data_IF_913895842409
#
_entry.id   IF_913895842409
#
_cell.length_a   1.000
_cell.length_b   1.000
_cell.length_c   1.000
_cell.angle_alpha   90.00
_cell.angle_beta   90.00
_cell.angle_gamma   90.00
#
_symmetry.space_group_name_H-M   'P 1'
#
loop_
_entity.id
_entity.type
_entity.pdbx_description
1 polymer ?
#
# COMPACT_ATOMS: atom_id res chain seq x y z
N UNK A 1 3.15 3.50 -1.59
CA UNK A 1 3.92 4.67 -0.24
C UNK A 1 5.30 5.10 -0.54
N UNK A 2 6.01 4.51 -1.94
CA UNK A 2 7.27 5.07 -1.64
C UNK A 2 7.39 6.47 -2.82
N UNK A 3 6.49 6.83 -3.66
CA UNK A 3 6.61 7.91 -4.29
C UNK A 3 6.22 8.72 -3.25
N UNK A 4 5.25 8.90 -2.00
CA UNK A 4 5.54 9.36 -0.91
C UNK A 4 6.29 10.02 -0.03
N UNK A 5 7.52 8.74 0.14
CA UNK A 5 8.40 8.88 0.89
C UNK A 5 9.73 9.59 -0.01
N UNK A 6 9.45 8.95 -1.32
CA UNK A 6 10.94 10.16 -2.29
C UNK A 6 10.54 11.61 -2.11
N UNK A 7 8.88 11.60 -2.52
CA UNK A 7 8.65 13.32 -2.08
C UNK A 7 9.50 14.23 -0.96
N UNK A 8 8.99 13.35 0.21
CA UNK A 8 8.85 13.81 1.48
C UNK A 8 10.24 14.11 1.77
N UNK A 9 11.20 12.87 1.18
CA UNK A 9 12.40 12.72 1.92
C UNK A 9 13.27 14.14 1.74
N UNK A 10 13.37 14.76 0.28
CA UNK A 10 13.77 15.85 0.15
C UNK A 10 13.27 17.18 0.67
N UNK A 11 11.68 17.03 0.43
CA UNK A 11 10.73 18.61 0.42
C UNK A 11 9.96 18.04 1.85
N UNK A 12 9.93 17.75 2.52
CA UNK A 12 9.26 17.43 3.88
C UNK A 12 9.98 17.93 4.78
N UNK A 13 9.15 18.51 6.22
CA UNK A 13 9.68 19.10 7.26
C UNK A 13 10.03 18.13 8.31
N UNK A 14 11.68 18.38 8.40
CA UNK A 14 12.22 17.51 9.57
C UNK A 14 12.60 17.93 10.69
N UNK A 15 12.49 17.02 11.95
CA UNK A 15 13.14 17.41 13.27
C UNK A 15 14.44 16.34 13.11
N UNK A 16 15.31 16.93 14.22
CA UNK A 16 16.57 16.10 14.51
C UNK A 16 16.78 15.81 15.91
N UNK A 17 17.65 14.59 15.98
CA UNK A 17 17.71 14.58 17.78
C UNK A 17 19.57 15.64 17.93
N UNK A 18 19.66 16.19 19.17
CA UNK A 18 20.32 16.48 19.92
C UNK A 18 21.59 16.52 18.80
N UNK A 19 21.68 15.50 18.44
CA UNK A 19 23.19 14.70 17.90
C UNK A 19 22.97 14.82 16.48
N UNK A 20 22.42 15.73 15.75
CA UNK A 20 21.78 15.50 14.42
C UNK A 20 21.15 15.23 13.34
N UNK A 21 21.15 13.61 14.13
CA UNK A 21 20.16 11.94 13.04
C UNK A 21 18.91 13.12 13.29
N UNK A 22 18.60 12.20 12.05
CA UNK A 22 17.24 12.99 11.29
C UNK A 22 16.22 12.08 12.18
N UNK A 23 15.30 12.84 12.77
CA UNK A 23 13.89 11.77 13.35
C UNK A 23 13.12 10.88 12.03
N UNK A 24 12.43 10.16 12.55
CA UNK A 24 11.10 9.22 11.54
C UNK A 24 10.14 10.57 11.58
N UNK A 25 9.26 10.42 10.83
CA UNK A 25 7.92 11.23 10.33
C UNK A 25 6.66 10.94 11.62
N UNK A 26 6.07 11.89 11.89
CA UNK A 26 4.95 11.52 13.07
C UNK A 26 4.21 10.02 11.94
N UNK A 27 4.02 9.18 13.22
CA UNK A 27 2.65 8.35 12.80
C UNK A 27 1.59 9.24 11.22
N UNK A 28 1.31 9.72 12.60
CA UNK A 28 0.14 10.75 11.48
C UNK A 28 0.14 11.08 9.72
N UNK A 29 1.70 11.40 10.06
CA UNK A 29 2.02 11.77 8.38
C UNK A 29 2.24 10.37 7.76
N UNK A 30 2.98 9.28 8.29
CA UNK A 30 3.02 7.60 8.04
C UNK A 30 1.20 7.34 7.71
N UNK A 31 0.57 7.68 7.83
CA UNK A 31 -0.64 7.16 7.77
C UNK A 31 -1.40 8.09 6.50
N UNK A 32 -1.12 8.98 6.55
CA UNK A 32 -1.47 10.32 5.45
C UNK A 32 -1.01 9.04 4.23
N UNK A 33 0.58 8.91 3.72
CA UNK A 33 1.11 8.30 2.90
C UNK A 33 0.87 7.06 2.57
N UNK A 34 0.27 5.73 3.53
CA UNK A 34 -0.41 4.94 3.18
C UNK A 34 -1.90 5.18 2.51
N UNK A 35 -2.44 6.20 3.12
CA UNK A 35 -4.22 6.57 2.44
C UNK A 35 -4.20 7.43 0.90
N UNK A 36 -2.72 7.94 0.55
CA UNK A 36 -2.90 8.90 -0.62
C UNK A 36 -1.76 7.57 -1.52
N UNK A 37 -1.47 6.54 -1.07
CA UNK A 37 -0.78 5.14 -1.90
C UNK A 37 -1.99 4.36 -2.16
N UNK A 38 -2.76 3.97 -1.29
CA UNK A 38 -4.14 3.41 -1.53
C UNK A 38 -4.88 4.04 -2.29
N UNK A 39 -5.80 4.95 -2.74
CA UNK A 39 -6.50 6.26 -3.14
C UNK A 39 -5.78 6.04 -4.53
N UNK A 40 -4.71 5.78 -5.02
CA UNK A 40 -4.29 5.64 -6.32
C UNK A 40 -4.27 4.23 -6.96
N UNK A 41 -4.34 2.95 -6.40
CA UNK A 41 -4.56 1.33 -6.45
C UNK A 41 -6.20 1.56 -6.81
N UNK A 42 -5.91 1.29 -8.28
CA UNK A 42 -7.61 0.79 -9.06
C UNK A 42 -8.15 -0.26 -8.10
N UNK A 43 -9.27 0.05 -7.94
CA UNK A 43 -10.21 -1.32 -7.28
C UNK A 43 -10.42 -2.43 -8.05
N UNK A 44 -10.27 -2.75 -9.08
CA UNK A 44 -10.11 -3.32 -10.18
C UNK A 44 -8.69 -4.82 -9.48
N UNK A 45 -7.66 -4.05 -9.10
CA UNK A 45 -6.61 -4.72 -8.83
C UNK A 45 -6.53 -5.28 -7.12
N UNK A 46 -7.02 -4.56 -6.37
CA UNK A 46 -7.67 -4.73 -4.81
C UNK A 46 -8.45 -6.12 -5.01
N UNK A 47 -9.56 -5.88 -5.86
CA UNK A 47 -10.85 -7.39 -6.17
C UNK A 47 -9.83 -8.45 -6.84
N UNK A 48 -8.84 -8.38 -7.56
CA UNK A 48 -7.93 -9.30 -8.06
C UNK A 48 -7.39 -9.84 -6.95
N UNK A 49 -6.47 -9.09 -6.46
CA UNK A 49 -5.58 -9.59 -5.26
C UNK A 49 -6.84 -10.45 -4.03
N UNK A 50 -8.01 -9.60 -3.82
CA UNK A 50 -8.51 -10.63 -2.78
C UNK A 50 -8.69 -11.84 -3.35
N UNK A 51 -9.58 -11.97 -4.36
CA UNK A 51 -10.03 -13.06 -5.26
C UNK A 51 -8.90 -14.27 -5.36
N UNK A 52 -7.68 -13.52 -5.09
CA UNK A 52 -6.25 -14.83 -5.55
C UNK A 52 -6.02 -14.97 -4.39
N UNK A 53 -6.11 -14.42 -3.40
CA UNK A 53 -5.64 -14.61 -1.85
C UNK A 53 -6.66 -15.32 -0.97
N UNK A 54 -8.00 -15.80 -2.02
CA UNK A 54 -9.18 -16.72 -1.81
C UNK A 54 -9.56 -15.84 0.03
N UNK A 55 -9.61 -14.02 -0.18
CA UNK A 55 -10.03 -13.47 0.80
C UNK A 55 -11.52 -12.82 -0.07
N UNK A 56 -12.73 -13.74 0.45
CA UNK A 56 -14.02 -13.24 0.40
C UNK A 56 -13.96 -11.90 0.16
N UNK A 57 -14.52 -11.34 -1.01
CA UNK A 57 -14.93 -9.89 -1.52
C UNK A 57 -16.45 -9.95 -0.83
N UNK A 58 -17.15 -11.26 -1.10
CA UNK A 58 -18.80 -11.48 -1.13
C UNK A 58 -18.87 -11.65 0.88
N UNK A 59 -19.95 -11.19 1.26
CA UNK A 59 -20.18 -11.21 3.15
C UNK A 59 -21.03 -12.89 2.69
N UNK A 60 -21.54 -13.30 1.97
CA UNK A 60 -22.34 -14.47 2.06
C UNK A 60 -21.10 -15.46 1.39
N UNK A 61 -20.55 -15.40 1.13
CA UNK A 61 -19.30 -16.91 0.95
C UNK A 61 -19.55 -17.16 -0.52
N UNK A 62 -20.52 -16.48 -1.36
CA UNK A 62 -21.02 -17.27 -3.17
C UNK A 62 -20.08 -16.95 -3.59
N UNK A 63 -18.77 -16.84 -3.57
CA UNK A 63 -17.51 -15.70 -4.51
C UNK A 63 -16.84 -16.68 -4.69
N UNK A 64 -16.13 -18.16 -4.58
CA UNK A 64 -15.16 -18.43 -4.82
C UNK A 64 -15.08 -19.75 -5.30
N UNK A 65 -15.47 -19.57 -6.87
CA UNK A 65 -15.29 -20.36 -7.64
C UNK A 65 -14.40 -20.12 -9.00
N UNK A 66 -13.33 -20.52 -8.81
CA UNK A 66 -12.22 -21.08 -10.02
C UNK A 66 -10.84 -20.54 -9.31
N UNK A 67 -10.09 -22.43 -9.65
CA UNK A 67 -8.39 -22.31 -9.16
C UNK A 67 -7.81 -21.23 -9.93
N UNK A 68 -7.17 -20.05 -9.21
CA UNK A 68 -5.97 -18.84 -10.07
C UNK A 68 -5.16 -19.20 -10.68
N UNK A 69 -5.40 -19.36 -11.74
CA UNK A 69 -3.97 -19.78 -13.05
C UNK A 69 -2.75 -19.00 -12.75
N UNK A 70 -2.03 -19.54 -12.43
CA UNK A 70 -0.38 -18.79 -12.40
C UNK A 70 0.19 -18.14 -12.88
N UNK A 71 0.17 -16.90 -13.22
CA UNK A 71 0.70 -16.27 -14.11
C UNK A 71 2.17 -16.13 -13.66
N UNK A 72 2.83 -16.83 -14.00
CA UNK A 72 4.62 -16.74 -14.06
C UNK A 72 4.57 -16.59 -15.58
N UNK A 73 4.61 -14.71 -15.62
CA UNK A 73 5.46 -14.42 -16.82
C UNK A 73 6.40 -13.23 -16.11
N UNK A 74 7.38 -13.61 -16.09
CA UNK A 74 8.62 -12.49 -16.41
C UNK A 74 9.20 -12.42 -17.32
N UNK A 75 8.94 -11.39 -18.54
CA UNK A 75 9.98 -11.15 -19.30
C UNK A 75 10.36 -9.73 -19.27
#
# INVERSE_FOLDING_TARGET
MREQWKEWMPNGQKSYTAGGRMRAPSLSLLCHFVINSWSKVKMETLMKSFRKCSISTALDGTGDDGPSDSDEERA
#
